data_IF_084285257417
#
_entry.id   IF_084285257417
#
_cell.length_a   1.000
_cell.length_b   1.000
_cell.length_c   1.000
_cell.angle_alpha   90.00
_cell.angle_beta   90.00
_cell.angle_gamma   90.00
#
_symmetry.space_group_name_H-M   'P 1'
#
loop_
_entity.id
_entity.type
_entity.pdbx_description
1 polymer ?
#
# COMPACT_ATOMS: atom_id res chain seq x y z
N UNK A 1 21.28 0.43 18.64
CA UNK A 1 20.56 -0.45 18.00
C UNK A 1 18.78 0.40 17.46
N UNK A 2 18.52 0.56 16.46
CA UNK A 2 17.56 1.44 15.79
C UNK A 2 16.70 0.79 14.49
N UNK A 3 16.27 -0.49 15.01
CA UNK A 3 15.08 -1.00 14.59
C UNK A 3 13.49 -0.27 15.47
N UNK A 4 13.04 0.00 14.52
CA UNK A 4 11.58 0.35 15.02
C UNK A 4 10.75 -0.47 15.22
N UNK A 5 10.09 -0.86 16.48
CA UNK A 5 9.69 -1.72 16.48
C UNK A 5 8.12 -1.43 16.77
N UNK A 6 7.12 -2.12 16.18
CA UNK A 6 5.94 -2.23 16.29
C UNK A 6 5.24 -1.95 14.87
N UNK A 7 3.92 -1.46 14.85
CA UNK A 7 3.36 -1.20 13.74
C UNK A 7 3.95 0.23 13.47
N UNK A 8 4.37 0.11 11.80
CA UNK A 8 4.94 1.48 11.22
C UNK A 8 4.14 1.14 10.18
N UNK A 9 3.19 2.72 9.45
CA UNK A 9 2.54 2.98 8.55
C UNK A 9 4.33 3.14 7.25
N UNK A 10 4.12 2.38 6.54
CA UNK A 10 4.46 2.86 5.46
C UNK A 10 3.85 2.99 3.64
N UNK A 11 4.06 4.48 3.81
CA UNK A 11 3.87 4.59 2.11
C UNK A 11 4.88 3.86 0.79
N UNK A 12 3.97 2.56 0.50
CA UNK A 12 4.95 1.65 -0.72
C UNK A 12 3.75 1.78 -1.89
N UNK A 13 4.47 1.78 -3.12
CA UNK A 13 4.19 1.48 -4.43
C UNK A 13 4.42 0.26 -4.92
N UNK A 14 3.68 0.07 -5.89
CA UNK A 14 3.50 -1.59 -5.99
C UNK A 14 2.61 -1.87 -7.22
N UNK A 15 2.90 -2.63 -7.92
CA UNK A 15 2.53 -2.92 -9.74
C UNK A 15 1.80 -3.83 -9.91
N UNK A 16 2.00 -4.69 -8.84
CA UNK A 16 1.22 -6.36 -8.93
C UNK A 16 -0.84 -6.36 -8.27
N UNK A 17 -0.96 -5.14 -7.90
CA UNK A 17 -2.32 -5.21 -7.85
C UNK A 17 -3.29 -6.09 -8.56
N UNK A 18 -3.82 -6.99 -8.90
CA UNK A 18 -5.12 -7.27 -9.46
C UNK A 18 -5.53 -6.20 -10.25
N UNK A 19 -6.00 -7.02 -11.75
CA UNK A 19 -7.30 -6.60 -12.81
C UNK A 19 -7.77 -6.85 -13.04
N UNK A 20 -8.50 -6.09 -13.84
CA UNK A 20 -10.22 -6.72 -14.27
C UNK A 20 -9.81 -7.18 -15.88
N UNK A 21 -10.70 -7.17 -16.47
CA UNK A 21 -10.54 -7.96 -18.22
C UNK A 21 -10.56 -6.54 -18.92
N UNK A 22 -10.49 -5.16 -18.53
CA UNK A 22 -10.29 -3.91 -19.04
C UNK A 22 -8.77 -3.59 -18.48
N UNK A 23 -7.98 -4.52 -17.87
CA UNK A 23 -7.18 -3.87 -17.40
C UNK A 23 -7.05 -3.03 -16.11
N UNK A 24 -7.99 -2.33 -15.85
CA UNK A 24 -8.55 -2.11 -14.61
C UNK A 24 -7.72 -2.38 -13.14
N UNK A 25 -7.68 -1.44 -12.10
CA UNK A 25 -7.27 -2.25 -10.89
C UNK A 25 -8.25 -2.24 -10.22
N UNK A 26 -8.23 -3.88 -9.63
CA UNK A 26 -9.94 -4.10 -9.32
C UNK A 26 -10.17 -3.24 -7.80
N UNK A 27 -11.29 -3.57 -7.38
CA UNK A 27 -11.53 -2.69 -6.02
C UNK A 27 -11.14 -3.19 -5.16
N UNK A 28 -10.08 -3.15 -4.01
CA UNK A 28 -8.95 -3.28 -3.21
C UNK A 28 -7.82 -3.18 -3.70
N UNK A 29 -7.46 -3.31 -4.72
CA UNK A 29 -5.88 -2.44 -5.11
C UNK A 29 -5.95 -1.21 -5.70
N UNK A 30 -4.50 -0.35 -5.16
CA UNK A 30 -3.92 0.38 -5.64
C UNK A 30 -2.22 0.46 -6.23
N UNK A 31 -2.03 1.42 -6.86
CA UNK A 31 -0.54 1.21 -6.78
C UNK A 31 0.48 2.06 -6.06
N UNK A 32 -0.58 3.13 -5.17
CA UNK A 32 0.39 3.46 -4.18
C UNK A 32 -0.86 3.38 -2.74
N UNK A 33 -0.25 2.69 -1.91
CA UNK A 33 -1.02 2.90 -0.49
C UNK A 33 -0.06 2.39 0.49
N UNK A 34 -0.80 2.91 2.13
CA UNK A 34 0.06 2.75 2.87
C UNK A 34 -0.27 1.03 3.40
N UNK A 35 0.64 0.49 3.59
CA UNK A 35 1.39 -0.50 4.40
C UNK A 35 1.85 -0.52 5.88
N UNK A 36 0.74 -0.87 6.85
CA UNK A 36 1.06 -0.86 8.09
C UNK A 36 1.48 -2.70 8.61
N UNK A 37 2.96 -2.55 8.51
CA UNK A 37 4.27 -3.49 8.89
C UNK A 37 4.36 -3.61 10.11
N UNK A 38 4.42 -4.47 10.82
CA UNK A 38 5.11 -5.18 12.19
C UNK A 38 6.41 -6.56 11.30
N UNK A 39 7.58 -6.15 11.52
CA UNK A 39 8.59 -6.41 10.71
C UNK A 39 9.70 -6.71 12.10
N UNK A 40 10.20 -7.94 12.34
CA UNK A 40 11.21 -8.33 13.71
C UNK A 40 11.37 -9.69 13.91
N UNK A 41 12.49 -9.76 13.92
CA UNK A 41 13.36 -10.93 14.58
C UNK A 41 12.38 -11.58 15.93
N UNK A 42 12.37 -12.73 15.61
CA UNK A 42 11.58 -14.01 16.63
C UNK A 42 12.98 -14.58 17.54
N UNK A 43 12.84 -15.26 18.72
CA UNK A 43 13.81 -16.23 18.70
C UNK A 43 13.05 -17.63 18.82
N UNK A 44 11.82 -17.55 19.57
CA UNK A 44 10.78 -18.31 20.14
C UNK A 44 9.47 -18.58 19.42
N UNK A 45 8.84 -19.22 19.19
CA UNK A 45 7.45 -19.54 18.39
C UNK A 45 6.31 -18.65 18.95
N UNK A 46 6.07 -18.82 20.65
CA UNK A 46 5.62 -17.96 21.37
C UNK A 46 5.38 -16.57 21.25
N UNK A 47 6.95 -15.93 21.03
CA UNK A 47 6.63 -14.70 20.33
C UNK A 47 5.79 -14.26 19.38
N UNK A 48 5.81 -15.21 17.61
CA UNK A 48 4.94 -15.32 16.80
C UNK A 48 3.20 -15.39 17.07
N UNK A 49 3.06 -15.69 18.31
CA UNK A 49 1.50 -16.34 18.81
C UNK A 49 1.28 -15.07 19.40
N UNK A 50 2.08 -14.27 19.92
CA UNK A 50 1.97 -13.27 20.82
C UNK A 50 1.39 -11.46 19.88
N UNK A 51 2.17 -11.77 18.69
CA UNK A 51 2.44 -10.97 17.48
C UNK A 51 0.66 -11.05 17.13
N UNK A 52 1.02 -12.29 16.88
CA UNK A 52 -0.57 -12.58 16.22
C UNK A 52 -1.93 -12.06 17.17
N UNK A 53 -1.90 -12.31 18.20
CA UNK A 53 -2.32 -12.08 19.32
C UNK A 53 -2.71 -10.08 19.45
N UNK A 54 -1.64 -9.80 19.35
CA UNK A 54 -1.48 -8.15 19.41
C UNK A 54 -2.23 -7.67 17.83
N UNK A 55 -1.74 -8.27 17.34
CA UNK A 55 -2.78 -7.86 15.99
C UNK A 55 -4.19 -7.57 16.17
N UNK A 56 -4.92 -9.38 16.76
CA UNK A 56 -6.37 -9.56 16.85
C UNK A 56 -6.58 -8.56 17.77
N UNK A 57 -6.26 -8.22 18.67
CA UNK A 57 -6.48 -7.06 19.54
C UNK A 57 -6.87 -5.95 18.74
N UNK A 58 -5.80 -5.26 17.83
CA UNK A 58 -5.69 -4.09 17.39
C UNK A 58 -6.91 -4.18 16.51
N UNK A 59 -7.38 -5.35 15.86
CA UNK A 59 -8.58 -5.17 14.99
C UNK A 59 -9.59 -5.17 15.83
N UNK A 60 -9.84 -5.77 16.66
CA UNK A 60 -10.73 -5.46 17.56
C UNK A 60 -11.29 -3.97 18.07
N UNK A 61 -10.44 -3.44 18.19
CA UNK A 61 -10.11 -1.93 18.85
C UNK A 61 -10.54 -1.29 17.49
N UNK A 62 -10.46 -1.31 16.55
CA UNK A 62 -10.75 -0.78 15.26
C UNK A 62 -12.52 -1.24 14.78
N UNK A 63 -13.23 -2.23 15.61
CA UNK A 63 -14.13 -3.03 15.09
C UNK A 63 -14.44 -4.21 14.57
N UNK A 64 -13.10 -4.56 14.20
CA UNK A 64 -13.58 -6.22 14.17
C UNK A 64 -13.58 -6.96 14.35
N UNK A 65 -14.74 -7.46 14.98
CA UNK A 65 -15.18 -8.37 15.68
C UNK A 65 -14.00 -9.79 15.34
N UNK A 66 -13.84 -10.47 16.34
CA UNK A 66 -13.22 -11.58 15.91
C UNK A 66 -13.95 -13.11 15.44
N UNK A 67 -15.25 -13.04 15.89
CA UNK A 67 -16.01 -14.02 15.67
C UNK A 67 -16.39 -14.47 13.77
N UNK A 68 -15.84 -12.47 13.31
CA UNK A 68 -16.09 -12.70 11.62
C UNK A 68 -14.56 -12.16 11.13
N UNK A 69 -13.14 -12.60 12.35
CA UNK A 69 -12.31 -12.93 11.29
C UNK A 69 -12.18 -14.44 11.10
N UNK A 70 -11.38 -14.58 9.61
CA UNK A 70 -10.79 -15.73 9.70
C UNK A 70 -9.43 -15.94 9.29
N UNK A 71 -8.47 -16.34 9.30
CA UNK A 71 -7.65 -16.83 9.10
C UNK A 71 -7.66 -18.36 8.34
N UNK A 72 -6.74 -17.93 6.71
CA UNK A 72 -6.76 -18.83 5.92
C UNK A 72 -5.11 -18.91 5.57
N UNK A 73 -4.39 -20.17 5.02
CA UNK A 73 -3.07 -20.27 4.41
C UNK A 73 -3.25 -21.69 4.31
N UNK A 74 -1.34 -22.07 3.26
CA UNK A 74 -1.21 -23.65 3.19
C UNK A 74 -0.04 -23.38 3.80
N UNK A 75 0.06 -24.15 5.22
CA UNK A 75 1.51 -24.56 5.44
C UNK A 75 2.31 -25.03 4.79
N UNK A 76 2.30 -25.16 2.91
CA UNK A 76 3.41 -25.77 2.08
C UNK A 76 3.98 -24.41 2.58
N UNK A 77 5.75 -25.02 2.74
CA UNK A 77 6.72 -23.53 2.91
C UNK A 77 6.73 -23.33 1.48
N UNK A 78 7.23 -21.52 1.12
CA UNK A 78 7.53 -20.96 -0.37
C UNK A 78 9.07 -20.89 0.00
N UNK A 79 10.20 -20.84 -0.83
CA UNK A 79 11.25 -20.64 -0.55
C UNK A 79 12.11 -19.45 -1.67
N UNK A 80 12.50 -18.33 -1.23
CA UNK A 80 13.13 -17.33 -1.98
C UNK A 80 14.79 -16.99 -1.20
N UNK A 81 15.54 -18.08 -2.18
CA UNK A 81 16.74 -17.76 -1.87
C UNK A 81 17.29 -18.08 -0.53
N UNK A 82 17.40 -17.63 0.10
CA UNK A 82 18.46 -18.14 1.63
C UNK A 82 16.97 -18.00 2.42
N UNK A 83 15.95 -17.66 2.01
CA UNK A 83 14.57 -17.07 2.89
C UNK A 83 13.38 -18.03 3.23
N UNK A 84 12.73 -18.95 3.36
CA UNK A 84 12.09 -19.70 3.48
C UNK A 84 10.98 -18.85 4.39
N UNK A 85 9.56 -19.56 4.27
CA UNK A 85 8.53 -18.87 4.97
C UNK A 85 6.95 -19.62 4.28
N UNK A 86 6.17 -19.23 5.67
CA UNK A 86 5.05 -19.70 5.30
C UNK A 86 3.91 -18.29 5.99
N UNK A 87 2.53 -18.57 4.86
CA UNK A 87 1.38 -16.94 4.84
C UNK A 87 0.32 -17.45 5.59
N UNK A 88 0.26 -17.08 6.49
CA UNK A 88 -1.08 -16.96 6.80
C UNK A 88 -1.38 -15.34 6.57
N UNK A 89 -2.76 -15.51 5.86
CA UNK A 89 -3.83 -14.48 5.56
C UNK A 89 -5.17 -14.04 6.55
N UNK A 90 -5.41 -12.93 6.67
CA UNK A 90 -6.72 -12.31 7.51
C UNK A 90 -7.98 -12.51 6.52
N UNK A 91 -8.95 -12.63 7.03
CA UNK A 91 -10.28 -11.89 6.27
C UNK A 91 -10.98 -10.92 7.49
N UNK A 92 -11.65 -10.34 7.12
CA UNK A 92 -12.81 -9.81 8.19
C UNK A 92 -14.02 -10.24 7.39
N UNK A 93 -15.14 -10.74 7.41
CA UNK A 93 -15.86 -11.28 6.96
C UNK A 93 -15.48 -12.01 5.34
N UNK A 94 -15.60 -11.31 3.99
CA UNK A 94 -15.81 -11.23 3.11
C UNK A 94 -13.95 -10.39 2.18
N UNK A 95 -13.69 -9.85 3.29
CA UNK A 95 -12.32 -8.94 2.56
C UNK A 95 -11.48 -9.25 3.27
N UNK A 96 -9.76 -8.87 2.36
CA UNK A 96 -8.77 -9.30 3.34
C UNK A 96 -8.28 -8.07 3.96
N UNK A 97 -7.54 -8.16 5.13
CA UNK A 97 -7.71 -7.30 6.54
C UNK A 97 -6.19 -7.67 6.62
N UNK A 98 -5.42 -8.41 5.84
CA UNK A 98 -3.79 -8.19 6.19
C UNK A 98 -3.13 -10.07 5.89
N UNK A 99 -1.71 -10.13 6.22
CA UNK A 99 -1.32 -11.35 6.62
C UNK A 99 -0.06 -10.70 7.85
N UNK A 100 0.17 -12.44 7.67
CA UNK A 100 1.44 -12.80 8.96
C UNK A 100 1.93 -13.65 8.44
N UNK A 101 3.60 -13.82 7.87
CA UNK A 101 4.41 -14.48 7.13
C UNK A 101 5.48 -14.64 9.00
N UNK A 102 5.87 -16.10 8.68
CA UNK A 102 6.67 -16.64 9.47
C UNK A 102 7.77 -16.66 8.83
N UNK A 103 9.09 -16.04 8.57
CA UNK A 103 9.98 -16.59 7.96
C UNK A 103 11.65 -17.02 8.69
N UNK A 104 12.09 -18.01 8.06
CA UNK A 104 13.52 -18.34 8.98
C UNK A 104 14.11 -18.73 7.51
N UNK A 105 15.60 -18.51 7.94
CA UNK A 105 16.74 -18.25 7.03
C UNK A 105 16.82 -20.41 6.64
N UNK A 106 16.99 -20.27 5.31
CA UNK A 106 16.67 -21.51 4.86
C UNK A 106 18.66 -22.67 5.20
N UNK A 107 20.10 -21.48 5.62
CA UNK A 107 20.55 -22.60 5.86
C UNK A 107 20.84 -22.44 7.60
N UNK A 108 20.33 -21.39 8.03
CA UNK A 108 19.95 -21.95 9.39
C UNK A 108 18.49 -21.55 10.07
N UNK A 109 18.07 -22.53 10.07
CA UNK A 109 16.57 -22.27 10.84
C UNK A 109 16.27 -21.48 12.16
N UNK A 110 16.86 -21.51 12.78
CA UNK A 110 17.06 -20.98 14.49
C UNK A 110 16.85 -19.45 14.30
N UNK A 111 17.11 -18.61 12.97
CA UNK A 111 17.18 -17.38 12.48
C UNK A 111 15.63 -17.39 12.22
N UNK A 112 14.91 -16.97 13.18
CA UNK A 112 13.47 -16.72 12.55
C UNK A 112 13.05 -14.99 12.61
N UNK A 113 12.31 -14.78 11.64
CA UNK A 113 11.25 -13.42 11.83
C UNK A 113 9.98 -13.45 11.45
N UNK A 114 9.16 -12.65 11.72
CA UNK A 114 7.43 -12.13 11.63
C UNK A 114 7.86 -10.77 10.49
N UNK A 115 6.94 -10.96 9.62
CA UNK A 115 6.64 -9.88 8.58
C UNK A 115 5.40 -9.62 8.54
N UNK A 116 4.57 -9.03 9.16
CA UNK A 116 3.33 -8.58 9.83
C UNK A 116 2.27 -7.58 9.10
N UNK A 117 1.85 -7.67 7.97
CA UNK A 117 1.30 -6.69 7.06
C UNK A 117 -0.28 -6.23 7.00
N UNK A 118 -0.33 -5.07 6.66
CA UNK A 118 -1.88 -4.98 6.05
C UNK A 118 -2.14 -3.28 4.98
N UNK A 119 -2.60 -3.48 4.17
CA UNK A 119 -2.80 -2.13 3.82
C UNK A 119 -4.12 -1.23 4.27
N UNK A 120 -3.66 0.04 4.59
CA UNK A 120 -4.39 1.21 5.39
C UNK A 120 -6.39 0.89 4.99
N UNK A 121 -5.58 1.44 3.57
CA UNK A 121 -6.85 1.48 2.62
C UNK A 121 -7.77 0.50 2.67
N UNK A 122 -7.52 -0.62 2.43
CA UNK A 122 -7.92 -1.88 3.06
C UNK A 122 -9.31 -2.07 4.27
N UNK A 123 -8.37 -2.22 5.37
CA UNK A 123 -8.71 -1.78 6.66
C UNK A 123 -9.97 -0.55 6.59
N UNK A 124 -9.26 0.71 6.71
CA UNK A 124 -10.70 1.66 6.33
C UNK A 124 -11.66 0.89 5.55
N UNK A 125 -11.47 0.37 4.48
CA UNK A 125 -12.65 -0.20 3.72
C UNK A 125 -13.96 -1.02 4.17
N UNK A 126 -12.77 -2.33 4.89
CA UNK A 126 -13.53 -2.99 5.08
C UNK A 126 -14.34 -2.94 6.51
N UNK A 127 -13.82 -1.69 7.51
CA UNK A 127 -14.08 -0.88 8.54
C UNK A 127 -15.87 -0.33 8.08
N UNK A 128 -15.64 0.57 6.85
CA UNK A 128 -17.04 1.75 6.54
C UNK A 128 -17.64 1.01 5.51
N UNK A 129 -17.25 -0.13 4.53
CA UNK A 129 -17.90 -0.46 3.51
C UNK A 129 -18.22 0.59 2.66
N UNK A 130 -17.75 1.18 2.88
CA UNK A 130 -17.78 2.09 1.34
C UNK A 130 -17.71 1.62 0.31
N UNK A 131 -17.99 2.79 -1.29
CA UNK A 131 -17.35 1.83 -2.44
C UNK A 131 -16.13 2.60 -2.35
N UNK A 132 -15.40 1.43 -2.63
CA UNK A 132 -13.69 1.61 -3.11
C UNK A 132 -13.19 2.75 -3.40
N UNK A 133 -13.74 3.23 -4.55
CA UNK A 133 -13.18 4.45 -5.22
C UNK A 133 -14.00 5.91 -4.32
N UNK A 134 -14.94 6.17 -3.51
CA UNK A 134 -15.34 7.16 -3.19
C UNK A 134 -14.51 7.07 -1.67
N UNK A 135 -13.90 5.71 -1.13
CA UNK A 135 -13.17 5.86 0.00
C UNK A 135 -12.25 6.12 -0.33
N UNK A 136 -11.42 5.83 -1.24
CA UNK A 136 -9.79 6.85 -1.59
C UNK A 136 -10.14 7.88 -2.65
N UNK A 137 -10.76 7.84 -3.13
CA UNK A 137 -10.84 9.57 -3.97
C UNK A 137 -11.38 10.38 -3.33
N UNK A 138 -12.68 9.93 -2.95
CA UNK A 138 -13.61 10.65 -1.99
C UNK A 138 -14.43 12.01 -3.45
N UNK A 139 -14.63 13.05 -3.11
CA UNK A 139 -15.20 14.17 -4.46
C UNK A 139 -14.72 13.80 -5.62
N UNK A 140 -13.56 13.34 -5.47
CA UNK A 140 -12.75 13.28 -7.08
C UNK A 140 -13.31 12.07 -7.39
N UNK A 141 -14.03 10.98 -6.83
CA UNK A 141 -14.09 9.13 -7.36
C UNK A 141 -14.97 9.29 -8.63
N UNK A 142 -16.38 10.57 -9.50
CA UNK A 142 -16.91 10.62 -10.16
C UNK A 142 -16.41 11.89 -11.18
N UNK A 143 -15.08 12.18 -11.15
CA UNK A 143 -14.08 13.33 -11.89
C UNK A 143 -13.29 13.33 -12.84
N UNK A 144 -12.88 11.70 -12.29
CA UNK A 144 -11.76 11.15 -13.28
C UNK A 144 -11.58 9.73 -13.53
N UNK A 145 -11.56 9.36 -14.71
CA UNK A 145 -11.56 7.46 -14.34
C UNK A 145 -10.43 7.32 -13.38
N UNK A 146 -11.15 6.25 -13.10
CA UNK A 146 -9.78 5.37 -11.62
C UNK A 146 -8.55 5.33 -11.92
N UNK A 147 -8.02 4.83 -13.22
CA UNK A 147 -6.57 5.10 -13.68
C UNK A 147 -5.51 6.41 -13.32
N UNK A 148 -6.43 7.15 -14.11
CA UNK A 148 -5.67 8.74 -13.90
C UNK A 148 -5.72 8.82 -12.10
N UNK A 149 -6.98 8.85 -11.52
CA UNK A 149 -7.29 9.16 -9.71
C UNK A 149 -5.95 8.20 -9.15
N UNK A 150 -5.24 7.03 -9.43
CA UNK A 150 -4.62 6.31 -8.70
C UNK A 150 -3.40 6.71 -9.27
N UNK A 151 -3.08 7.33 -10.63
CA UNK A 151 -1.98 8.05 -11.39
C UNK A 151 -1.58 8.78 -10.79
N UNK A 152 -2.25 10.28 -10.36
CA UNK A 152 -2.44 11.51 -10.18
C UNK A 152 -1.40 10.65 -8.59
N UNK A 153 -2.07 9.85 -7.95
CA UNK A 153 -2.14 9.73 -6.70
C UNK A 153 -0.82 9.12 -6.12
N UNK A 154 -0.29 8.19 -6.68
CA UNK A 154 0.95 7.77 -6.63
C UNK A 154 1.92 8.57 -7.92
N UNK A 155 2.06 9.16 -8.85
CA UNK A 155 2.83 10.33 -8.76
C UNK A 155 3.13 11.76 -8.07
N UNK A 156 2.06 11.77 -7.15
CA UNK A 156 2.32 12.64 -6.28
C UNK A 156 3.06 12.22 -5.22
N UNK A 157 3.20 10.82 -4.68
CA UNK A 157 4.45 10.15 -3.72
C UNK A 157 5.33 10.24 -4.42
N UNK A 158 5.54 9.40 -5.32
CA UNK A 158 6.78 9.95 -5.89
C UNK A 158 8.02 11.22 -6.55
N UNK A 159 6.84 12.11 -7.17
CA UNK A 159 7.36 13.15 -7.18
C UNK A 159 7.64 14.00 -5.92
N UNK A 160 6.90 14.12 -4.64
CA UNK A 160 7.27 14.60 -3.36
C UNK A 160 8.29 14.03 -2.60
N UNK A 161 8.28 12.85 -3.07
CA UNK A 161 10.06 12.35 -2.61
C UNK A 161 11.26 12.49 -3.34
N UNK A 162 10.85 13.43 -4.12
CA UNK A 162 11.90 13.35 -4.76
C UNK A 162 12.41 12.91 -5.98
N UNK A 163 11.70 12.14 -6.67
CA UNK A 163 11.48 11.05 -7.50
C UNK A 163 11.40 11.81 -8.73
N UNK A 164 12.27 12.47 -9.69
CA UNK A 164 12.19 12.52 -10.80
C UNK A 164 11.93 12.19 -11.85
N UNK A 165 11.16 12.09 -12.85
CA UNK A 165 11.34 11.49 -14.41
C UNK A 165 12.09 11.48 -14.98
N UNK A 166 12.67 10.24 -15.74
CA UNK A 166 13.84 9.81 -16.40
C UNK A 166 13.21 8.80 -16.96
N UNK A 167 14.92 8.47 -18.02
CA UNK A 167 14.40 6.94 -19.06
C UNK A 167 14.44 5.26 -18.44
N UNK A 168 15.26 5.87 -17.16
CA UNK A 168 15.36 4.41 -16.45
C UNK A 168 14.87 4.39 -14.89
N UNK A 169 15.04 2.95 -14.34
CA UNK A 169 14.73 3.36 -12.85
C UNK A 169 13.66 3.50 -12.18
N UNK A 170 13.64 4.33 -11.29
CA UNK A 170 12.81 4.97 -10.47
C UNK A 170 11.95 6.34 -11.24
N UNK A 171 12.77 6.85 -11.85
CA UNK A 171 12.42 8.08 -13.01
C UNK A 171 11.68 7.62 -13.84
N UNK A 172 12.10 6.30 -14.55
CA UNK A 172 11.35 5.69 -15.35
C UNK A 172 9.90 5.09 -15.29
N UNK A 173 9.90 4.93 -13.98
CA UNK A 173 8.28 4.31 -13.47
C UNK A 173 7.60 5.51 -13.17
N UNK A 174 8.28 6.80 -12.46
CA UNK A 174 7.48 7.76 -12.54
C UNK A 174 7.56 8.43 -13.55
N UNK A 175 7.67 8.51 -14.84
CA UNK A 175 7.50 8.71 -16.43
C UNK A 175 6.17 8.17 -16.67
N UNK A 176 6.34 6.75 -16.46
CA UNK A 176 4.88 5.81 -16.50
C UNK A 176 3.62 5.65 -15.90
N UNK A 177 4.43 5.87 -15.00
CA UNK A 177 2.77 6.47 -13.86
C UNK A 177 2.37 7.48 -14.60
N UNK A 178 3.07 8.79 -14.43
CA UNK A 178 2.52 10.62 -14.78
C UNK A 178 1.86 9.73 -16.29
N UNK A 179 2.54 9.04 -17.51
CA UNK A 179 1.67 9.06 -18.88
C UNK A 179 0.36 7.74 -18.82
N UNK A 180 0.26 7.62 -17.41
CA UNK A 180 -1.27 6.78 -17.51
C UNK A 180 -2.43 8.29 -17.14
N UNK A 181 -2.25 9.15 -16.86
CA UNK A 181 -3.51 10.55 -16.56
C UNK A 181 -3.46 10.78 -17.67
N UNK A 182 -5.00 10.87 -17.93
CA UNK A 182 -6.06 10.66 -19.08
C UNK A 182 -5.92 12.58 -19.46
N UNK A 183 -5.39 12.62 -20.69
CA UNK A 183 -5.20 14.16 -21.66
C UNK A 183 -6.25 14.79 -21.62
N UNK A 184 -7.71 14.39 -21.39
CA UNK A 184 -8.70 15.16 -21.05
C UNK A 184 -8.39 15.52 -20.06
N UNK A 185 -8.26 15.40 -18.93
CA UNK A 185 -8.08 15.56 -17.47
C UNK A 185 -6.88 16.16 -17.45
N UNK A 186 -5.26 16.06 -18.31
CA UNK A 186 -4.37 16.52 -17.76
C UNK A 186 -4.41 18.30 -18.44
N UNK A 187 -5.61 18.66 -19.28
CA UNK A 187 -5.97 19.80 -19.87
C UNK A 187 -6.47 20.58 -19.32
N UNK A 188 -7.01 19.89 -18.19
CA UNK A 188 -7.92 20.74 -17.13
C UNK A 188 -7.07 20.95 -15.64
N UNK A 189 -5.82 20.75 -15.74
CA UNK A 189 -4.60 20.85 -14.88
C UNK A 189 -5.06 19.86 -13.52
N UNK A 190 -4.21 19.37 -13.35
CA UNK A 190 -4.08 18.32 -11.99
C UNK A 190 -3.72 18.41 -10.60
N UNK A 191 -3.85 19.82 -10.48
CA UNK A 191 -3.32 20.78 -9.14
C UNK A 191 -4.31 20.37 -7.74
N UNK A 192 -5.59 20.23 -7.98
CA UNK A 192 -6.86 20.02 -7.11
C UNK A 192 -6.48 18.56 -6.57
N UNK A 193 -5.79 17.54 -7.74
CA UNK A 193 -6.09 16.32 -7.64
C UNK A 193 -4.39 15.84 -6.37
N UNK A 194 -3.36 16.92 -7.12
CA UNK A 194 -2.02 16.24 -6.66
C UNK A 194 -2.35 16.75 -5.03
N UNK A 195 -3.06 17.90 -4.93
CA UNK A 195 -2.77 18.97 -3.59
C UNK A 195 -3.70 18.02 -2.62
N UNK A 196 -4.90 17.03 -3.07
CA UNK A 196 -5.58 16.14 -1.62
C UNK A 196 -4.49 15.46 -1.87
N UNK A 197 -4.08 14.89 -2.58
CA UNK A 197 -2.88 13.52 -2.46
C UNK A 197 -2.17 13.47 -1.73
N UNK A 198 -1.13 15.31 -2.05
CA UNK A 198 -0.43 15.72 -0.83
C UNK A 198 -0.65 15.73 0.60
N UNK A 199 -1.54 16.22 0.83
CA UNK A 199 -2.39 16.42 2.19
C UNK A 199 -2.13 14.90 2.48
N UNK A 200 -2.67 14.27 2.21
CA UNK A 200 -2.93 12.57 2.63
C UNK A 200 -1.43 12.48 2.88
N UNK A 201 -0.57 12.06 1.70
CA UNK A 201 0.89 11.55 1.84
C UNK A 201 1.17 12.00 3.24
N UNK A 202 1.24 13.77 3.47
CA UNK A 202 1.77 14.10 4.59
C UNK A 202 1.33 13.26 5.85
N UNK A 203 0.40 13.05 6.14
CA UNK A 203 0.12 12.16 7.13
C UNK A 203 1.47 10.98 7.98
N UNK A 204 1.53 10.41 6.56
CA UNK A 204 2.65 9.32 6.73
C UNK A 204 4.30 9.73 6.88
N UNK A 205 4.63 11.28 6.68
CA UNK A 205 6.11 11.48 6.35
C UNK A 205 6.12 12.76 5.48
N UNK A 206 6.92 13.11 6.11
CA UNK A 206 7.27 14.44 5.28
C UNK A 206 7.85 14.68 4.04
N UNK A 207 7.09 14.95 2.89
CA UNK A 207 7.68 15.16 1.65
C UNK A 207 8.79 16.68 1.06
N UNK A 208 9.70 15.86 0.23
CA UNK A 208 10.23 16.87 0.02
C UNK A 208 9.93 18.03 -0.85
N UNK A 209 9.60 17.58 -1.96
CA UNK A 209 8.98 18.53 -2.70
C UNK A 209 7.74 19.14 -2.63
N UNK A 210 7.25 20.65 -1.95
CA UNK A 210 5.81 21.46 -1.74
C UNK A 210 5.27 20.45 -3.38
N UNK A 211 3.61 21.07 -2.46
CA UNK A 211 2.75 20.34 -3.67
C UNK A 211 2.59 21.33 -5.03
N UNK A 212 3.23 22.22 -4.87
CA UNK A 212 2.94 23.07 -6.29
C UNK A 212 3.98 22.80 -7.11
N UNK A 213 5.17 22.54 -6.95
CA UNK A 213 6.41 22.17 -7.52
C UNK A 213 6.31 20.65 -8.23
N UNK A 214 5.23 20.00 -7.17
CA UNK A 214 4.54 18.14 -7.56
C UNK A 214 3.67 18.24 -9.04
N UNK A 215 3.18 19.58 -8.63
CA UNK A 215 2.05 19.70 -9.84
C UNK A 215 2.80 20.14 -11.01
N UNK A 216 3.61 21.03 -11.28
CA UNK A 216 4.33 21.20 -12.00
C UNK A 216 5.13 20.38 -12.93
N UNK A 217 5.69 19.93 -11.86
CA UNK A 217 6.74 18.46 -12.90
C UNK A 217 5.59 17.65 -13.29
N UNK A 218 4.52 17.58 -12.58
CA UNK A 218 3.26 16.90 -13.74
C UNK A 218 2.93 16.72 -14.54
N UNK A 219 2.56 17.92 -14.85
CA UNK A 219 2.12 18.94 -15.62
C UNK A 219 2.75 18.89 -17.34
N UNK A 220 4.26 19.76 -16.70
CA UNK A 220 5.65 19.53 -17.33
C UNK A 220 6.13 18.15 -18.27
N UNK A 221 5.55 17.58 -17.73
CA UNK A 221 5.99 15.86 -18.29
C UNK A 221 4.99 15.32 -18.67
N UNK A 222 3.55 15.64 -18.67
CA UNK A 222 2.14 15.63 -19.53
C UNK A 222 1.98 16.45 -20.82
N UNK A 223 3.17 17.45 -21.04
CA UNK A 223 2.88 18.05 -22.24
C UNK A 223 4.23 18.08 -22.80
N UNK A 224 5.25 16.93 -22.62
CA UNK A 224 6.02 16.61 -23.32
C UNK A 224 6.41 16.03 -24.13
#
# INVERSE_FOLDING_TARGET
MTYRSGFLPQPVVRFTGQRDTSGDLRPGFLTSFVNVSRVQPIQHMDEYGGILDGWFSVLSRLGFHARHISVHGTLTTWKRRQVEGITLRFKHLDLPVGDIVLLWNADNPARLAVDLGTGLERLAWARTRLGWRDLVFGRFSSLAPPPTLDAVRTATLLLGHGIRPASRGAGGITRRVIATVDPGVARLGVSSLVRASYRYWRLFGELKAPWPAVAVAMEEELGA
#
